data_IF_671524295164
#
_entry.id   IF_671524295164
#
_cell.length_a   1.000
_cell.length_b   1.000
_cell.length_c   1.000
_cell.angle_alpha   90.00
_cell.angle_beta   90.00
_cell.angle_gamma   90.00
#
_symmetry.space_group_name_H-M   'P 1'
#
loop_
_entity.id
_entity.type
_entity.pdbx_description
1 polymer ?
#
# COMPACT_ATOMS: atom_id res chain seq x y z
N UNK A 1 3.31 -13.36 3.02
CA UNK A 1 2.75 -14.44 3.45
C UNK A 1 1.75 -13.99 4.96
N UNK A 2 1.32 -14.56 5.15
CA UNK A 2 0.76 -14.27 6.35
C UNK A 2 1.95 -14.95 7.90
N UNK A 3 2.57 -14.23 8.42
CA UNK A 3 3.19 -14.65 9.52
C UNK A 3 2.88 -15.64 10.58
N UNK A 4 1.39 -15.33 11.10
CA UNK A 4 0.66 -16.09 12.06
C UNK A 4 0.35 -18.00 11.61
N UNK A 5 0.12 -18.22 10.00
CA UNK A 5 -0.45 -19.36 9.94
C UNK A 5 0.38 -20.05 8.73
N UNK A 6 2.06 -18.96 8.04
CA UNK A 6 2.35 -19.44 7.01
C UNK A 6 1.64 -19.58 5.73
N UNK A 7 0.32 -18.99 5.80
CA UNK A 7 -0.41 -19.35 4.10
C UNK A 7 0.05 -17.48 3.62
N UNK A 8 -0.68 -17.95 2.42
CA UNK A 8 -0.49 -16.08 1.79
C UNK A 8 -1.05 -14.80 2.37
N UNK A 9 -0.88 -14.08 1.62
CA UNK A 9 -1.33 -12.36 2.26
C UNK A 9 -2.39 -12.61 2.65
N UNK A 10 -3.69 -13.13 1.65
CA UNK A 10 -4.87 -13.11 1.55
C UNK A 10 -5.55 -14.23 2.87
N UNK A 11 -4.96 -14.72 3.74
CA UNK A 11 -5.50 -15.39 4.97
C UNK A 11 -5.39 -14.21 5.76
N UNK A 12 -6.85 -14.21 5.81
CA UNK A 12 -7.71 -13.12 7.49
C UNK A 12 -8.43 -14.11 7.93
N UNK A 13 -7.92 -15.38 8.16
CA UNK A 13 -8.61 -16.32 9.08
C UNK A 13 -8.69 -15.51 10.86
N UNK A 14 -7.43 -14.74 10.96
CA UNK A 14 -6.95 -14.24 12.52
C UNK A 14 -7.03 -13.22 12.40
N UNK A 15 -8.07 -12.34 12.82
CA UNK A 15 -7.92 -10.77 12.68
C UNK A 15 -6.98 -9.93 13.86
N UNK A 16 -6.16 -10.86 14.38
CA UNK A 16 -4.58 -10.58 15.70
C UNK A 16 -3.14 -10.59 14.98
N UNK A 17 -3.00 -10.46 13.69
CA UNK A 17 -1.79 -10.63 12.85
C UNK A 17 -1.17 -9.47 13.39
N UNK A 18 -1.77 -8.28 12.78
CA UNK A 18 -0.69 -7.32 13.03
C UNK A 18 -0.25 -6.74 14.69
N UNK A 19 -1.16 -7.18 15.21
CA UNK A 19 -1.22 -7.19 17.10
C UNK A 19 0.12 -8.12 16.97
N UNK A 20 0.16 -9.31 16.64
CA UNK A 20 0.47 -10.53 17.11
C UNK A 20 2.10 -10.32 16.55
N UNK A 21 2.59 -9.34 15.64
CA UNK A 21 3.79 -8.94 15.30
C UNK A 21 3.99 -7.42 15.57
N UNK A 22 3.35 -6.25 16.55
CA UNK A 22 3.96 -5.09 16.97
C UNK A 22 4.47 -5.42 18.66
N UNK A 23 5.48 -4.55 18.88
CA UNK A 23 6.33 -4.40 20.15
C UNK A 23 5.18 -5.20 21.17
N UNK A 24 6.00 -6.47 21.92
CA UNK A 24 5.64 -6.67 22.46
C UNK A 24 4.35 -8.08 22.38
N UNK A 25 3.89 -8.30 21.22
CA UNK A 25 3.32 -9.10 20.37
C UNK A 25 4.33 -10.64 20.40
N UNK A 26 3.63 -11.60 20.39
CA UNK A 26 3.92 -13.15 20.34
C UNK A 26 5.03 -13.29 19.03
N UNK A 27 4.72 -12.97 17.98
CA UNK A 27 4.81 -13.12 16.69
C UNK A 27 5.77 -12.08 16.66
N UNK A 28 6.34 -11.14 17.33
CA UNK A 28 7.28 -9.90 17.11
C UNK A 28 8.57 -10.19 16.91
N UNK A 29 9.24 -11.04 17.73
CA UNK A 29 10.69 -11.44 17.11
C UNK A 29 10.97 -12.34 16.06
N UNK A 30 10.21 -13.09 15.44
CA UNK A 30 9.86 -13.68 14.47
C UNK A 30 9.59 -12.75 13.08
N UNK A 31 8.96 -11.94 13.56
CA UNK A 31 8.55 -10.56 12.18
C UNK A 31 9.73 -9.41 12.05
N UNK A 32 10.71 -9.00 12.90
CA UNK A 32 12.15 -8.82 12.94
C UNK A 32 13.04 -9.66 12.16
N UNK A 33 12.80 -11.08 11.98
CA UNK A 33 13.73 -11.67 11.19
C UNK A 33 13.30 -11.59 9.76
N UNK A 34 11.71 -11.70 9.28
CA UNK A 34 11.36 -11.02 8.39
C UNK A 34 11.80 -9.63 7.67
N UNK A 35 12.05 -8.61 8.44
CA UNK A 35 12.45 -7.34 8.17
C UNK A 35 14.05 -7.19 7.91
N UNK A 36 14.53 -8.11 8.81
CA UNK A 36 15.78 -8.35 8.78
C UNK A 36 16.39 -8.60 7.06
N UNK A 37 15.93 -9.74 6.70
CA UNK A 37 15.83 -10.65 5.25
C UNK A 37 15.60 -9.23 4.30
N UNK A 38 14.48 -8.54 4.51
CA UNK A 38 14.01 -7.59 3.53
C UNK A 38 14.95 -6.47 3.83
N UNK A 39 15.69 -6.00 4.85
CA UNK A 39 16.69 -4.76 4.88
C UNK A 39 17.56 -5.34 4.22
N UNK A 40 18.07 -6.53 4.37
CA UNK A 40 19.52 -7.08 3.52
C UNK A 40 19.09 -7.14 2.24
N UNK A 41 18.24 -7.50 1.26
CA UNK A 41 17.54 -7.79 0.37
C UNK A 41 17.71 -6.02 -0.35
N UNK A 42 17.09 -5.53 0.22
CA UNK A 42 17.69 -3.79 -0.14
C UNK A 42 19.14 -3.15 -0.23
N UNK A 43 19.77 -3.78 1.06
CA UNK A 43 21.31 -3.63 1.07
C UNK A 43 22.25 -3.48 0.12
N UNK A 44 21.42 -5.33 -0.41
CA UNK A 44 21.99 -6.10 -1.79
C UNK A 44 22.24 -5.43 -2.91
N UNK A 45 20.97 -4.44 -3.05
CA UNK A 45 20.77 -3.65 -4.60
C UNK A 45 21.54 -2.54 -4.55
N UNK A 46 22.98 -2.49 -5.77
CA UNK A 46 23.78 -2.10 -6.23
C UNK A 46 23.91 -2.20 -7.87
N UNK A 47 24.15 -0.90 -8.20
CA UNK A 47 24.58 -1.03 -9.63
C UNK A 47 26.01 -1.47 -9.43
N UNK A 48 26.14 -1.40 -10.57
CA UNK A 48 27.85 -2.26 -11.09
C UNK A 48 28.93 -1.50 -10.43
N UNK A 49 28.99 0.09 -9.95
CA UNK A 49 29.81 1.31 -9.56
C UNK A 49 29.70 0.77 -7.94
N UNK A 50 28.74 -0.16 -7.43
CA UNK A 50 28.67 -0.03 -6.05
C UNK A 50 27.24 1.05 -5.78
N UNK A 51 27.01 1.26 -6.21
CA UNK A 51 25.83 2.72 -5.98
C UNK A 51 24.49 1.95 -5.61
N UNK A 52 23.71 2.27 -4.58
CA UNK A 52 22.57 1.95 -4.50
C UNK A 52 21.70 2.40 -5.29
N UNK A 53 20.50 1.18 -5.45
CA UNK A 53 19.28 1.77 -6.29
C UNK A 53 18.31 2.05 -5.81
N UNK A 54 17.48 3.15 -5.60
CA UNK A 54 16.30 4.30 -5.25
C UNK A 54 15.27 2.61 -5.77
N UNK A 55 14.88 2.64 -4.71
CA UNK A 55 13.52 1.46 -4.85
C UNK A 55 12.42 2.38 -3.98
N UNK A 56 11.00 2.12 -4.97
CA UNK A 56 10.02 2.55 -4.10
C UNK A 56 9.28 1.57 -3.89
N UNK A 57 9.21 1.78 -2.50
CA UNK A 57 8.52 0.31 -1.50
C UNK A 57 7.05 0.85 -1.01
N UNK A 58 5.93 -0.05 -1.78
CA UNK A 58 4.75 -0.22 -1.51
C UNK A 58 4.36 -1.26 -0.48
N UNK A 59 4.50 -0.67 0.84
CA UNK A 59 4.43 -2.38 1.73
C UNK A 59 2.79 -1.87 2.61
N UNK A 60 1.99 -2.87 2.52
CA UNK A 60 0.90 -3.21 3.12
C UNK A 60 -0.32 -2.39 1.87
N UNK A 61 -0.29 -2.34 0.96
CA UNK A 61 -0.79 -1.88 0.22
C UNK A 61 -2.56 -1.96 0.17
N UNK A 62 -3.63 -1.69 -0.38
CA UNK A 62 -4.93 -1.33 -0.55
C UNK A 62 -5.69 -2.20 0.97
N UNK A 63 -4.85 -1.43 2.06
CA UNK A 63 -5.47 -1.43 3.51
C UNK A 63 -6.74 -1.00 4.02
N UNK A 64 -7.33 -0.31 2.55
CA UNK A 64 -8.87 0.01 3.12
C UNK A 64 -9.47 -1.06 2.85
N UNK A 65 -9.34 -2.20 2.11
CA UNK A 65 -10.13 -3.43 1.95
C UNK A 65 -10.05 -4.06 2.89
N UNK A 66 -10.40 -5.24 2.28
CA UNK A 66 -10.75 -6.36 3.76
C UNK A 66 -10.00 -7.94 3.04
N UNK A 67 -8.95 -8.21 2.30
CA UNK A 67 -8.56 -9.60 1.85
C UNK A 67 -6.96 -9.59 2.53
N UNK A 68 -6.48 -9.02 3.02
CA UNK A 68 -5.19 -8.68 3.48
C UNK A 68 -5.31 -8.90 4.70
N UNK A 69 -4.05 -9.69 5.95
CA UNK A 69 -3.69 -9.67 7.20
C UNK A 69 -3.88 -8.23 7.47
N UNK A 70 -3.38 -7.34 6.66
CA UNK A 70 -3.14 -6.22 7.73
C UNK A 70 -4.40 -4.76 6.99
N UNK A 71 -5.46 -5.75 6.11
CA UNK A 71 -6.41 -4.54 6.01
C UNK A 71 -7.83 -3.71 6.83
N UNK A 72 -8.57 -3.46 6.84
CA UNK A 72 -9.11 -2.80 7.59
C UNK A 72 -10.01 -3.78 8.68
N UNK A 73 -10.38 -4.69 8.30
CA UNK A 73 -11.31 -5.79 8.86
C UNK A 73 -10.81 -6.39 9.88
N UNK A 74 -8.67 -6.68 9.70
CA UNK A 74 -8.25 -7.34 10.09
C UNK A 74 -7.47 -6.16 11.33
N UNK A 75 -7.35 -5.41 11.10
CA UNK A 75 -6.68 -4.51 12.39
C UNK A 75 -6.76 -3.20 12.35
N UNK A 76 -6.94 -2.29 13.63
CA UNK A 76 -7.29 -1.38 13.62
C UNK A 76 -6.59 0.19 12.67
N UNK A 77 -6.94 1.37 12.75
CA UNK A 77 -6.13 2.25 12.05
C UNK A 77 -4.95 2.03 13.09
N UNK A 78 -4.97 2.52 14.43
CA UNK A 78 -3.59 2.70 15.54
C UNK A 78 -2.69 1.82 15.39
N UNK A 79 -3.34 0.12 15.19
CA UNK A 79 -2.38 -0.83 14.98
C UNK A 79 -1.74 -1.00 13.52
N UNK A 80 -2.47 -0.38 12.52
CA UNK A 80 -1.91 -1.04 10.98
C UNK A 80 -0.72 0.86 11.01
N UNK A 81 -1.01 1.90 11.31
CA UNK A 81 -0.14 2.94 11.71
C UNK A 81 1.43 2.64 12.95
N UNK A 82 1.17 1.55 13.51
CA UNK A 82 2.25 1.54 14.52
C UNK A 82 2.93 0.24 13.66
N UNK A 83 2.69 -0.67 13.21
CA UNK A 83 2.86 -1.40 11.71
C UNK A 83 3.55 -0.90 11.04
N UNK A 84 3.21 0.67 10.37
CA UNK A 84 3.64 1.16 9.07
C UNK A 84 5.08 1.86 9.77
N UNK A 85 5.23 2.61 10.51
CA UNK A 85 6.07 3.40 11.50
C UNK A 85 6.82 1.92 12.14
N UNK A 86 6.81 1.13 12.58
CA UNK A 86 8.02 -0.12 13.15
C UNK A 86 8.55 -0.39 11.92
N UNK A 87 8.02 -0.95 10.74
CA UNK A 87 8.87 -1.27 9.38
C UNK A 87 9.40 0.13 9.17
N UNK A 88 9.74 1.28 9.14
CA UNK A 88 9.88 1.95 8.69
C UNK A 88 11.18 2.57 9.55
N UNK A 89 11.04 2.77 10.56
CA UNK A 89 12.14 2.96 11.67
C UNK A 89 13.16 1.49 11.70
N UNK A 90 12.55 0.35 11.64
CA UNK A 90 13.54 -0.61 11.92
C UNK A 90 14.57 -0.30 10.43
N UNK A 91 14.06 -0.34 9.17
CA UNK A 91 14.72 -0.15 7.82
C UNK A 91 15.40 0.93 8.51
N UNK A 92 15.14 2.17 8.57
CA UNK A 92 15.74 3.94 8.14
C UNK A 92 17.07 3.72 9.51
N UNK A 93 16.55 3.38 11.15
CA UNK A 93 17.29 3.53 11.62
C UNK A 93 18.32 2.12 12.26
N UNK A 94 17.21 1.80 12.05
CA UNK A 94 18.14 0.43 12.97
C UNK A 94 19.04 -0.36 11.54
N UNK A 95 18.68 -0.28 10.51
CA UNK A 95 19.54 -1.25 9.27
C UNK A 95 20.33 -0.32 8.06
N UNK A 96 19.72 1.12 8.67
CA UNK A 96 20.57 2.04 7.90
C UNK A 96 20.21 2.44 6.22
N UNK A 97 18.85 1.63 5.88
CA UNK A 97 18.24 1.79 4.51
C UNK A 97 18.28 2.71 3.93
N UNK A 98 18.78 3.68 3.64
CA UNK A 98 17.89 5.11 2.90
C UNK A 98 18.22 5.51 1.62
N UNK A 99 17.89 4.39 0.84
CA UNK A 99 17.31 4.27 -0.82
C UNK A 99 16.05 3.83 -0.82
N UNK A 100 14.90 4.11 -0.06
CA UNK A 100 13.56 3.62 -0.13
C UNK A 100 12.57 5.35 0.19
N UNK A 101 11.67 4.99 -1.24
CA UNK A 101 11.10 6.21 -1.05
C UNK A 101 9.69 5.44 -0.89
N UNK A 102 8.81 5.48 0.33
CA UNK A 102 7.79 4.99 1.38
C UNK A 102 6.57 5.36 -0.21
N UNK A 103 6.03 4.59 -0.10
CA UNK A 103 4.40 4.92 -0.81
C UNK A 103 3.25 4.27 -0.31
N UNK A 104 2.52 5.11 0.45
CA UNK A 104 1.37 4.11 1.01
C UNK A 104 0.20 4.77 -0.22
N UNK A 105 -0.41 3.47 -0.09
CA UNK A 105 -1.63 2.95 -1.06
C UNK A 105 -3.11 2.34 -0.07
N UNK A 106 -4.06 3.31 -0.33
CA UNK A 106 -5.36 2.63 -0.53
C UNK A 106 -5.94 1.41 -1.47
N UNK A 107 -7.12 0.86 -1.35
CA UNK A 107 -7.86 0.78 -2.12
C UNK A 107 -8.82 1.83 -2.86
N UNK A 108 -10.30 1.23 -2.61
CA UNK A 108 -10.72 2.55 -3.46
C UNK A 108 -11.44 3.79 -1.99
N UNK A 109 -11.56 4.42 -1.95
CA UNK A 109 -12.14 5.37 -0.52
C UNK A 109 -12.97 6.49 -1.05
N UNK A 110 -13.77 6.83 0.15
CA UNK A 110 -15.23 7.55 0.20
C UNK A 110 -14.59 8.94 0.04
N UNK A 111 -13.82 9.20 1.26
CA UNK A 111 -13.50 10.67 1.81
C UNK A 111 -12.34 10.81 1.52
N UNK A 112 -11.24 12.00 2.27
CA UNK A 112 -10.10 12.64 2.57
C UNK A 112 -10.09 11.84 4.22
N UNK A 113 -10.89 11.83 4.96
CA UNK A 113 -10.78 11.32 6.00
C UNK A 113 -10.83 9.91 6.20
N UNK A 114 -11.42 8.94 5.42
CA UNK A 114 -11.15 7.32 5.19
C UNK A 114 -9.85 7.20 4.46
N UNK A 115 -9.69 8.49 3.40
CA UNK A 115 -8.05 7.58 3.06
C UNK A 115 -6.81 8.01 3.91
N UNK A 116 -6.90 9.03 4.87
CA UNK A 116 -6.15 9.00 6.06
C UNK A 116 -6.11 8.53 6.93
N UNK A 117 -7.63 7.69 7.68
CA UNK A 117 -7.56 6.97 9.03
C UNK A 117 -6.42 6.47 9.21
N UNK A 118 -5.71 5.72 8.60
CA UNK A 118 -4.82 4.94 8.56
C UNK A 118 -3.16 5.35 8.30
N UNK A 119 -2.96 6.72 7.93
CA UNK A 119 -2.03 7.47 7.39
C UNK A 119 -1.44 7.54 8.83
N UNK A 120 -0.23 7.02 8.75
CA UNK A 120 1.05 7.60 9.82
C UNK A 120 1.89 8.41 9.78
N UNK A 121 1.41 9.35 8.56
CA UNK A 121 2.13 10.58 9.32
C UNK A 121 3.75 10.89 8.12
N UNK A 122 3.52 12.29 7.78
CA UNK A 122 3.74 12.79 6.31
C UNK A 122 5.73 12.49 6.06
N UNK A 123 6.24 12.22 7.54
CA UNK A 123 8.08 11.44 7.88
C UNK A 123 7.87 10.58 7.67
N UNK A 124 6.58 9.56 7.42
CA UNK A 124 7.06 8.06 7.02
C UNK A 124 6.49 7.91 5.43
N UNK A 125 6.16 8.92 4.94
CA UNK A 125 5.55 8.27 3.43
C UNK A 125 5.97 9.65 2.56
N UNK A 126 6.67 8.79 1.40
CA UNK A 126 6.92 10.24 0.18
C UNK A 126 6.11 10.13 -1.15
N UNK A 127 5.02 9.08 -1.00
CA UNK A 127 4.09 9.31 -2.38
C UNK A 127 2.80 8.79 -1.67
N UNK A 128 1.90 9.43 -2.37
CA UNK A 128 0.68 8.95 -2.06
C UNK A 128 -0.51 8.29 -3.14
N UNK A 129 -1.29 7.07 -3.01
CA UNK A 129 -1.39 6.62 -4.00
C UNK A 129 -2.47 5.81 -3.84
N UNK A 130 -3.21 5.27 -4.68
CA UNK A 130 -4.19 4.14 -4.58
C UNK A 130 -4.41 2.81 -5.99
N UNK A 131 -5.21 2.07 -5.63
CA UNK A 131 -5.52 0.86 -6.43
C UNK A 131 -6.75 0.83 -6.71
N UNK A 132 -7.29 0.51 -7.83
CA UNK A 132 -8.80 0.32 -7.84
C UNK A 132 -9.01 -0.36 -9.55
N UNK A 133 -9.62 -1.30 -9.80
CA UNK A 133 -9.81 -2.33 -10.61
C UNK A 133 -11.57 -2.47 -11.35
N UNK A 134 -11.53 -1.85 -12.27
CA UNK A 134 -12.98 -2.54 -12.94
C UNK A 134 -13.13 -3.92 -13.26
N UNK A 135 -14.33 -4.50 -11.89
CA UNK A 135 -14.62 -5.57 -12.13
C UNK A 135 -16.17 -5.72 -12.43
N UNK A 136 -16.30 -7.07 -13.20
CA UNK A 136 -17.22 -6.95 -13.89
C UNK A 136 -17.42 -6.34 -15.68
N UNK A 137 -17.87 -6.91 -16.29
CA UNK A 137 -18.11 -6.52 -18.00
C UNK A 137 -19.21 -5.61 -18.38
N UNK A 138 -20.42 -5.26 -17.31
CA UNK A 138 -21.68 -4.83 -17.59
C UNK A 138 -21.25 -3.02 -17.89
N UNK A 139 -22.09 -2.22 -18.68
CA UNK A 139 -21.78 -1.26 -18.68
C UNK A 139 -21.78 -0.06 -17.67
N UNK A 140 -22.61 -0.62 -16.48
CA UNK A 140 -23.02 -0.04 -15.38
C UNK A 140 -21.52 -0.06 -14.31
N UNK A 141 -20.99 -1.37 -14.58
CA UNK A 141 -19.81 -1.58 -14.23
C UNK A 141 -18.42 -0.61 -14.47
N UNK A 142 -18.83 -0.56 -15.47
CA UNK A 142 -17.34 0.48 -16.18
C UNK A 142 -17.97 2.01 -16.21
N UNK A 143 -19.62 2.32 -15.83
CA UNK A 143 -19.85 3.59 -15.10
C UNK A 143 -19.48 3.99 -13.78
N UNK A 144 -19.92 2.80 -12.63
CA UNK A 144 -19.31 2.76 -11.23
C UNK A 144 -18.05 2.81 -11.02
N UNK A 145 -16.91 1.73 -12.10
CA UNK A 145 -15.79 2.41 -11.87
C UNK A 145 -14.95 3.91 -12.14
N UNK A 146 -15.47 4.18 -13.36
CA UNK A 146 -15.13 6.09 -13.99
C UNK A 146 -15.42 6.67 -12.43
N UNK A 147 -16.65 6.75 -11.79
CA UNK A 147 -17.21 7.23 -11.08
C UNK A 147 -16.02 7.32 -9.63
N UNK A 148 -16.02 6.25 -9.02
CA UNK A 148 -14.88 5.99 -8.00
C UNK A 148 -13.84 6.13 -8.45
N UNK A 149 -13.17 5.90 -9.99
CA UNK A 149 -11.40 5.98 -10.38
C UNK A 149 -11.45 7.77 -10.04
N UNK A 150 -12.01 8.62 -10.53
CA UNK A 150 -11.86 9.79 -11.01
C UNK A 150 -12.43 10.64 -8.58
N UNK A 151 -13.19 9.76 -8.41
CA UNK A 151 -13.60 10.53 -6.92
C UNK A 151 -11.78 9.84 -6.28
N UNK A 152 -10.94 9.11 -6.31
CA UNK A 152 -9.84 8.37 -5.54
C UNK A 152 -8.62 9.46 -6.16
N UNK A 153 -8.66 9.70 -7.36
CA UNK A 153 -8.04 10.66 -8.03
C UNK A 153 -7.83 12.13 -7.44
N UNK A 154 -9.49 12.75 -7.14
CA UNK A 154 -9.40 13.88 -6.46
C UNK A 154 -8.98 13.76 -5.27
N UNK A 155 -9.22 12.86 -4.64
CA UNK A 155 -8.66 12.60 -3.10
C UNK A 155 -7.32 12.21 -2.71
N UNK A 156 -6.64 11.73 -3.38
CA UNK A 156 -5.60 11.65 -3.13
C UNK A 156 -4.62 12.60 -3.56
N UNK A 157 -4.87 13.20 -4.98
CA UNK A 157 -4.08 14.48 -5.29
C UNK A 157 -4.41 15.85 -4.55
N UNK A 158 -5.24 15.96 -4.10
CA UNK A 158 -5.73 17.08 -3.08
C UNK A 158 -4.75 16.47 -1.76
N UNK A 159 -4.74 15.38 -1.12
CA UNK A 159 -3.81 14.83 -0.11
C UNK A 159 -2.54 15.04 -0.23
N UNK A 160 -2.19 15.14 -1.33
CA UNK A 160 -0.45 14.92 -1.64
C UNK A 160 0.03 16.59 -1.69
N UNK A 161 -0.96 16.97 -2.39
CA UNK A 161 -1.03 18.51 -2.73
C UNK A 161 -0.48 19.35 -1.19
N UNK A 162 -1.63 19.36 0.01
CA UNK A 162 -1.59 19.40 0.99
C UNK A 162 -0.52 19.04 2.06
N UNK A 163 -0.11 17.93 1.82
CA UNK A 163 1.21 17.25 2.57
C UNK A 163 2.37 17.41 1.73
N UNK A 164 2.56 17.81 0.26
CA UNK A 164 3.78 18.01 -0.20
C UNK A 164 4.36 17.03 -0.84
N UNK A 165 3.29 15.83 -1.17
CA UNK A 165 4.31 14.61 -1.63
C UNK A 165 3.44 14.57 -2.89
N UNK A 166 3.89 13.27 -3.82
CA UNK A 166 3.49 12.62 -4.90
C UNK A 166 2.28 12.11 -5.09
N UNK A 167 1.27 12.35 -5.51
CA UNK A 167 0.43 11.24 -6.46
C UNK A 167 0.51 10.38 -6.99
N UNK A 168 0.20 9.37 -6.78
CA UNK A 168 0.21 8.18 -8.08
C UNK A 168 -0.71 6.71 -8.03
N UNK A 169 -1.35 6.57 -9.29
CA UNK A 169 -2.11 5.50 -9.24
C UNK A 169 -1.40 4.10 -8.87
N UNK A 170 -1.25 3.72 -8.18
CA UNK A 170 -0.59 2.44 -8.02
C UNK A 170 -0.83 1.47 -8.56
N UNK A 171 -2.22 0.48 -8.39
CA UNK A 171 -2.75 -0.19 -9.88
C UNK A 171 -3.93 0.46 -10.36
N UNK A 172 -3.98 0.26 -11.57
CA UNK A 172 -5.50 -0.05 -12.14
C UNK A 172 -5.08 -1.46 -13.49
N UNK A 173 -6.73 -1.43 -13.78
CA UNK A 173 -6.93 -2.40 -14.52
C UNK A 173 -8.27 -3.12 -14.89
N UNK A 174 -8.26 -4.06 -15.63
CA UNK A 174 -9.82 -5.00 -15.90
C UNK A 174 -9.15 -6.41 -16.11
N UNK A 175 -10.38 -7.01 -15.34
CA UNK A 175 -10.04 -8.68 -15.37
C UNK A 175 -9.89 -9.11 -17.28
N UNK A 176 -8.85 -9.66 -17.06
CA UNK A 176 -8.50 -10.22 -18.35
C UNK A 176 -8.35 -9.59 -19.77
N UNK A 177 -8.39 -8.12 -19.21
CA UNK A 177 -7.75 -7.33 -20.31
C UNK A 177 -9.43 -7.65 -21.55
N UNK A 178 -10.52 -7.40 -21.41
CA UNK A 178 -11.67 -7.98 -22.28
C UNK A 178 -12.11 -6.93 -23.29
N UNK A 179 -12.03 -5.50 -22.79
CA UNK A 179 -11.79 -4.52 -23.66
C UNK A 179 -10.37 -4.13 -24.26
N UNK A 180 -10.18 -4.54 -25.10
CA UNK A 180 -8.81 -3.63 -25.67
C UNK A 180 -7.92 -1.96 -25.54
N UNK A 181 -9.55 -1.41 -25.47
CA UNK A 181 -9.46 0.17 -25.08
C UNK A 181 -9.80 0.39 -24.12
N UNK A 182 -9.62 -0.12 -23.06
CA UNK A 182 -9.83 -0.22 -22.26
C UNK A 182 -9.07 1.37 -21.28
N UNK A 183 -7.67 1.58 -21.28
CA UNK A 183 -6.98 2.48 -21.12
C UNK A 183 -7.37 3.58 -21.87
N UNK A 184 -7.41 3.40 -22.83
CA UNK A 184 -7.88 5.06 -24.08
C UNK A 184 -9.24 5.80 -24.10
N UNK A 185 -10.33 4.61 -23.73
CA UNK A 185 -10.92 4.81 -23.48
C UNK A 185 -12.16 5.04 -22.26
N UNK A 186 -11.27 4.84 -21.09
CA UNK A 186 -11.84 4.46 -19.88
C UNK A 186 -10.99 5.20 -18.77
N UNK A 187 -9.81 4.88 -18.69
CA UNK A 187 -8.80 5.83 -18.21
C UNK A 187 -8.21 6.71 -18.43
N UNK A 188 -7.49 6.82 -19.50
CA UNK A 188 -6.80 8.22 -20.20
C UNK A 188 -8.13 9.61 -20.35
N UNK A 189 -9.62 9.22 -20.42
CA UNK A 189 -10.09 10.24 -19.91
C UNK A 189 -10.36 11.03 -19.17
N UNK A 190 -9.79 10.21 -17.96
CA UNK A 190 -10.73 10.74 -16.67
C UNK A 190 -9.14 11.56 -15.93
N UNK A 191 -7.64 10.95 -16.49
CA UNK A 191 -6.49 11.28 -16.12
C UNK A 191 -5.84 12.72 -16.74
N UNK A 192 -6.63 12.80 -17.64
CA UNK A 192 -6.25 14.12 -18.52
C UNK A 192 -7.24 15.44 -18.74
#
# INVERSE_FOLDING_TARGET
DNIATGNSTWDCAQDTVVRSILPGGSLHKEYLVWLERLANFFLDLKDENGAYIPVIFRMYHEHTGDWFWWSSQQSTPEEYKQLWIMTCNYLQKTKQVHHLLYAYSSSNVQSEEHYLERYPGDQYVDILGFDHYLKGREQKNVEQYKIDFERNIKIVTKCAEQSGKLPVIGETGEESIWDPTYFTNVVYPIIN
#
